data_IF_564837298556
#
_entry.id   IF_564837298556
#
_cell.length_a   1.000
_cell.length_b   1.000
_cell.length_c   1.000
_cell.angle_alpha   90.00
_cell.angle_beta   90.00
_cell.angle_gamma   90.00
#
_symmetry.space_group_name_H-M   'P 1'
#
loop_
_entity.id
_entity.type
_entity.pdbx_description
1 polymer ?
#
# COMPACT_ATOMS: atom_id res chain seq x y z
N UNK A 1 4.68 -65.92 37.65
CA UNK A 1 3.24 -65.08 37.64
C UNK A 1 3.69 -63.44 37.52
N UNK A 2 3.99 -62.52 36.84
CA UNK A 2 3.50 -60.92 37.38
C UNK A 2 3.67 -60.28 35.25
N UNK A 3 2.89 -61.02 35.12
CA UNK A 3 2.87 -60.17 33.80
C UNK A 3 1.76 -58.60 33.47
N UNK A 4 2.14 -58.20 34.31
CA UNK A 4 1.34 -56.98 34.55
C UNK A 4 2.13 -55.18 34.31
N UNK A 5 3.55 -55.45 34.59
CA UNK A 5 4.15 -54.06 35.02
C UNK A 5 4.84 -53.72 33.31
N UNK A 6 4.56 -54.23 31.96
CA UNK A 6 5.19 -53.88 30.80
C UNK A 6 4.09 -53.37 29.60
N UNK A 7 3.16 -53.19 30.41
CA UNK A 7 2.10 -52.69 29.32
C UNK A 7 1.79 -51.15 29.69
N UNK A 8 2.21 -50.97 30.58
CA UNK A 8 2.13 -48.83 31.19
C UNK A 8 2.97 -48.12 30.81
N UNK A 9 4.09 -48.57 30.03
CA UNK A 9 5.38 -47.85 29.64
C UNK A 9 5.11 -47.63 27.92
N UNK A 10 4.12 -48.30 27.76
CA UNK A 10 4.09 -47.95 26.09
C UNK A 10 2.54 -47.31 25.66
N UNK A 11 2.22 -46.83 26.67
CA UNK A 11 0.76 -45.59 26.11
C UNK A 11 1.19 -44.30 26.55
N UNK A 12 2.50 -43.99 26.98
CA UNK A 12 2.72 -42.47 27.55
C UNK A 12 3.76 -41.91 26.17
N UNK A 13 3.83 -42.64 25.09
CA UNK A 13 4.75 -42.34 24.16
C UNK A 13 4.07 -42.15 22.55
N UNK A 14 2.49 -41.99 22.54
CA UNK A 14 1.98 -41.92 21.42
C UNK A 14 1.23 -40.58 21.08
N UNK A 15 1.37 -39.87 22.38
CA UNK A 15 0.21 -38.13 22.71
C UNK A 15 1.58 -37.37 22.69
N UNK A 16 2.36 -37.40 22.05
CA UNK A 16 3.56 -36.08 22.05
C UNK A 16 3.43 -35.86 20.43
N UNK A 17 2.49 -36.29 19.92
CA UNK A 17 2.66 -36.10 17.70
C UNK A 17 2.11 -35.71 17.64
N UNK A 18 0.92 -34.72 18.14
CA UNK A 18 0.07 -33.66 17.90
C UNK A 18 0.97 -32.99 18.17
N UNK A 19 1.68 -32.75 17.03
CA UNK A 19 2.50 -31.33 17.26
C UNK A 19 0.88 -30.36 16.71
N UNK A 20 0.74 -29.70 17.47
CA UNK A 20 -0.15 -28.49 16.83
C UNK A 20 0.87 -27.70 15.71
N UNK A 21 0.30 -28.03 14.51
CA UNK A 21 0.94 -27.11 13.36
C UNK A 21 1.10 -25.88 13.65
N UNK A 22 1.64 -24.96 13.72
CA UNK A 22 1.98 -24.02 13.95
C UNK A 22 1.94 -23.11 12.84
N UNK A 23 0.88 -22.14 12.54
CA UNK A 23 0.28 -21.67 11.29
C UNK A 23 1.62 -21.28 10.48
N UNK A 24 1.93 -21.96 9.37
CA UNK A 24 3.26 -21.70 8.46
C UNK A 24 3.12 -20.11 8.76
N UNK A 25 4.39 -19.50 8.35
CA UNK A 25 4.90 -18.53 8.88
C UNK A 25 4.50 -17.58 7.53
N UNK A 26 3.31 -16.45 7.45
CA UNK A 26 3.10 -16.12 6.58
C UNK A 26 3.45 -14.56 6.02
N UNK A 27 3.58 -13.70 4.60
CA UNK A 27 4.27 -12.52 4.67
C UNK A 27 2.82 -11.77 4.52
N UNK A 28 2.50 -10.72 5.01
CA UNK A 28 1.76 -9.65 5.19
C UNK A 28 2.26 -8.33 4.63
N UNK A 29 1.83 -7.87 3.37
CA UNK A 29 1.85 -6.58 2.82
C UNK A 29 1.34 -5.56 3.19
N UNK A 30 1.82 -4.69 3.85
CA UNK A 30 0.27 -3.24 4.37
C UNK A 30 1.17 -2.55 3.77
N UNK A 31 0.75 -1.39 3.16
CA UNK A 31 0.74 -0.45 2.07
C UNK A 31 -0.12 0.96 2.33
N UNK A 32 0.42 2.05 2.70
CA UNK A 32 -0.30 3.19 2.73
C UNK A 32 0.29 4.47 2.64
N UNK A 33 -0.70 5.49 1.80
CA UNK A 33 -0.22 6.65 0.83
C UNK A 33 -0.23 7.88 2.03
N UNK A 34 0.18 8.52 1.87
CA UNK A 34 0.24 10.23 2.43
C UNK A 34 0.62 10.97 1.16
N UNK A 35 0.10 12.16 1.16
CA UNK A 35 -0.01 13.38 0.31
C UNK A 35 0.05 14.38 1.54
N UNK A 36 1.55 15.29 0.90
CA UNK A 36 2.09 16.48 1.47
C UNK A 36 2.30 17.40 -0.16
N UNK A 37 2.25 18.84 0.29
CA UNK A 37 3.04 19.68 0.12
C UNK A 37 4.43 20.03 0.43
N UNK A 38 5.40 20.04 -0.26
CA UNK A 38 6.87 21.24 -0.27
C UNK A 38 6.65 22.15 0.45
N UNK A 39 7.49 23.11 0.78
CA UNK A 39 7.01 24.20 1.49
C UNK A 39 7.69 25.12 0.45
N UNK A 40 7.51 24.85 -1.35
CA UNK A 40 7.89 25.80 -2.41
C UNK A 40 6.91 26.66 -2.66
N UNK A 41 5.85 27.62 -1.68
CA UNK A 41 5.11 28.61 -1.91
C UNK A 41 3.73 27.52 -2.84
N UNK A 42 3.04 29.02 -2.93
CA UNK A 42 1.81 28.33 -4.22
C UNK A 42 1.91 29.12 -5.49
N UNK A 43 1.57 28.60 -5.96
CA UNK A 43 1.02 27.18 -6.14
C UNK A 43 1.78 25.59 -5.79
N UNK A 44 1.30 25.37 -4.54
CA UNK A 44 2.32 23.90 -3.99
C UNK A 44 1.85 22.64 -5.32
N UNK A 45 3.70 22.29 -5.23
CA UNK A 45 3.01 21.08 -5.72
C UNK A 45 3.13 20.33 -4.86
N UNK A 46 2.18 18.81 -5.26
CA UNK A 46 1.75 17.73 -4.05
C UNK A 46 2.86 16.52 -4.36
N UNK A 47 3.41 15.96 -3.46
CA UNK A 47 3.76 14.83 -3.44
C UNK A 47 3.11 13.79 -3.11
N UNK A 48 3.41 12.67 -3.14
CA UNK A 48 2.66 11.14 -2.58
C UNK A 48 4.20 10.19 -1.79
N UNK A 49 3.78 9.91 -0.65
CA UNK A 49 5.00 8.98 -0.37
C UNK A 49 3.91 7.73 0.08
N UNK A 50 4.26 6.67 -0.18
CA UNK A 50 3.80 5.42 -0.07
C UNK A 50 4.60 4.77 1.18
N UNK A 51 3.94 4.42 1.94
CA UNK A 51 5.17 3.31 2.88
C UNK A 51 4.69 2.22 2.65
N UNK A 52 5.45 1.34 2.50
CA UNK A 52 5.20 -0.07 2.17
C UNK A 52 5.84 -0.95 3.60
N UNK A 53 5.21 -1.85 3.96
CA UNK A 53 5.70 -2.50 5.16
C UNK A 53 5.53 -3.95 5.34
N UNK A 54 6.22 -5.09 5.29
CA UNK A 54 6.48 -6.32 5.90
C UNK A 54 5.87 -6.53 6.97
N UNK A 55 4.44 -6.84 7.43
CA UNK A 55 3.93 -6.71 9.12
C UNK A 55 3.79 -8.27 9.59
N UNK A 56 4.35 -9.31 8.26
CA UNK A 56 4.17 -10.56 8.07
C UNK A 56 5.26 -11.43 9.05
N UNK A 57 5.46 -12.75 9.18
CA UNK A 57 6.33 -13.43 10.13
C UNK A 57 7.73 -13.87 8.43
N UNK A 58 6.94 -14.27 7.81
CA UNK A 58 8.28 -14.57 6.70
C UNK A 58 7.95 -13.51 5.51
N UNK A 59 8.94 -13.56 4.70
CA UNK A 59 9.47 -12.96 3.78
C UNK A 59 8.72 -13.14 2.97
N UNK A 60 8.52 -11.73 1.79
CA UNK A 60 7.29 -11.61 0.91
C UNK A 60 7.89 -12.39 -0.47
N UNK A 61 7.12 -12.17 -1.43
CA UNK A 61 7.21 -12.72 -2.69
C UNK A 61 7.79 -11.44 -3.01
N UNK A 62 8.44 -11.27 -4.41
CA UNK A 62 8.97 -9.74 -5.23
C UNK A 62 7.88 -9.79 -5.61
N UNK A 63 7.28 -8.49 -4.86
CA UNK A 63 6.32 -6.92 -5.73
C UNK A 63 6.25 -5.82 -6.40
N UNK A 64 5.21 -5.49 -6.93
CA UNK A 64 5.48 -3.85 -7.56
C UNK A 64 4.24 -3.02 -6.87
N UNK A 65 4.40 -1.67 -6.03
CA UNK A 65 3.08 -0.83 -6.25
C UNK A 65 2.97 -0.54 -7.10
N UNK A 66 1.59 -0.23 -7.46
CA UNK A 66 0.62 0.84 -8.02
C UNK A 66 -0.08 1.95 -7.14
N UNK A 67 0.51 3.14 -7.79
CA UNK A 67 -0.30 4.31 -7.07
C UNK A 67 -1.29 4.89 -8.21
N UNK A 68 -2.54 4.73 -7.82
CA UNK A 68 -3.65 5.55 -8.78
C UNK A 68 -4.42 6.45 -8.06
N UNK A 69 -4.10 7.65 -8.73
CA UNK A 69 -5.16 9.32 -8.32
C UNK A 69 -5.85 8.89 -9.28
N UNK A 70 -7.33 9.40 -8.75
CA UNK A 70 -8.18 9.45 -9.58
C UNK A 70 -9.20 10.67 -9.06
N UNK A 71 -9.88 11.30 -9.25
CA UNK A 71 -10.83 12.57 -9.17
C UNK A 71 -11.95 12.11 -8.36
N UNK A 72 -12.33 12.51 -7.13
CA UNK A 72 -13.89 11.96 -6.67
C UNK A 72 -14.74 12.57 -7.20
N UNK A 73 -14.99 13.06 -8.31
CA UNK A 73 -15.85 13.56 -9.09
C UNK A 73 -16.32 12.99 -10.42
N UNK A 74 -17.29 13.00 -10.74
CA UNK A 74 -17.69 12.26 -12.26
C UNK A 74 -17.09 12.98 -13.43
N UNK A 75 -16.97 12.64 -14.39
CA UNK A 75 -15.84 13.05 -15.70
C UNK A 75 -16.96 14.19 -16.12
N UNK A 76 -18.78 14.06 -16.03
CA UNK A 76 -19.45 15.16 -16.39
C UNK A 76 -18.92 16.78 -16.43
N UNK A 77 -18.55 16.81 -14.69
CA UNK A 77 -17.99 18.10 -15.02
C UNK A 77 -16.52 18.51 -14.85
N UNK A 78 -15.89 17.24 -16.06
CA UNK A 78 -14.52 17.88 -16.33
C UNK A 78 -14.65 18.80 -17.28
N UNK A 79 -13.36 20.04 -17.10
CA UNK A 79 -13.20 21.10 -17.45
C UNK A 79 -12.36 20.12 -19.18
N UNK A 80 -12.97 20.74 -20.43
CA UNK A 80 -12.08 20.49 -22.10
C UNK A 80 -11.10 21.09 -21.42
N UNK A 81 -10.20 19.94 -21.93
CA UNK A 81 -8.51 20.09 -21.49
C UNK A 81 -7.96 18.89 -22.58
N UNK A 82 -6.92 19.49 -23.21
CA UNK A 82 -5.62 18.87 -24.22
C UNK A 82 -4.82 17.87 -23.42
N UNK A 83 -4.44 18.78 -22.63
CA UNK A 83 -3.24 18.04 -21.29
C UNK A 83 -4.08 17.46 -20.45
N UNK A 84 -2.99 16.23 -19.58
CA UNK A 84 -3.43 16.01 -18.53
C UNK A 84 -3.97 16.82 -17.41
N UNK A 85 -4.32 16.63 -16.37
CA UNK A 85 -5.01 17.17 -15.34
C UNK A 85 -5.37 16.48 -14.20
N UNK A 86 -5.83 16.98 -13.19
CA UNK A 86 -6.22 16.52 -12.15
C UNK A 86 -7.86 15.67 -11.74
N UNK A 87 -8.35 15.96 -13.14
CA UNK A 87 -9.28 15.18 -13.58
C UNK A 87 -9.58 14.19 -14.69
N UNK A 88 -7.98 13.75 -14.50
CA UNK A 88 -7.31 12.67 -15.28
C UNK A 88 -6.93 11.52 -14.59
N UNK A 89 -7.76 10.53 -14.42
CA UNK A 89 -6.59 9.38 -13.82
C UNK A 89 -5.44 9.26 -14.00
N UNK A 90 -4.30 8.95 -13.29
CA UNK A 90 -3.37 9.22 -13.11
C UNK A 90 -2.39 7.37 -12.68
N UNK A 91 -2.22 6.32 -13.13
CA UNK A 91 -1.29 4.94 -12.51
C UNK A 91 0.16 5.52 -12.80
N UNK A 92 1.05 5.23 -11.71
CA UNK A 92 2.56 4.77 -11.72
C UNK A 92 2.48 3.48 -11.04
N UNK A 93 3.44 3.24 -11.66
CA UNK A 93 4.01 1.72 -10.89
C UNK A 93 5.50 1.52 -10.39
N UNK A 94 5.73 1.07 -9.50
CA UNK A 94 7.41 1.25 -9.13
C UNK A 94 7.62 -0.74 -8.49
N UNK A 95 8.90 -1.02 -8.54
CA UNK A 95 9.14 -1.76 -8.00
C UNK A 95 9.74 -1.81 -6.22
N UNK A 96 8.92 -2.44 -5.31
CA UNK A 96 9.14 -2.76 -4.29
C UNK A 96 10.14 -4.07 -3.86
N UNK A 97 10.33 -5.18 -4.45
CA UNK A 97 11.18 -5.85 -4.53
C UNK A 97 10.50 -6.96 -3.28
N UNK A 98 11.16 -8.05 -2.62
CA UNK A 98 11.04 -8.95 -1.23
C UNK A 98 11.45 -8.16 -0.45
N UNK A 99 10.64 -8.31 0.66
CA UNK A 99 10.86 -7.31 1.86
C UNK A 99 10.82 -8.40 3.10
N UNK A 100 12.19 -8.26 4.15
CA UNK A 100 11.64 -8.97 5.02
C UNK A 100 11.04 -9.00 6.28
N UNK A 101 10.42 -9.98 7.36
CA UNK A 101 9.63 -9.17 8.23
C UNK A 101 9.83 -7.93 8.67
N UNK A 102 9.08 -6.89 9.32
CA UNK A 102 9.67 -6.06 9.71
C UNK A 102 10.18 -4.52 8.72
N UNK A 103 10.55 -5.12 7.96
CA UNK A 103 10.99 -4.74 6.76
C UNK A 103 10.07 -3.56 6.03
N UNK A 104 10.85 -2.27 6.17
CA UNK A 104 10.01 -0.49 5.42
C UNK A 104 10.49 -0.08 4.55
N UNK A 105 9.97 0.37 3.44
CA UNK A 105 10.39 0.95 2.10
C UNK A 105 9.50 1.99 2.13
N UNK A 106 9.97 3.13 1.57
CA UNK A 106 8.99 4.52 1.16
C UNK A 106 9.18 4.57 -0.64
N UNK A 107 8.52 4.35 -0.91
CA UNK A 107 8.45 5.08 -2.14
C UNK A 107 7.68 6.46 -2.81
N UNK A 108 8.64 7.65 -3.39
CA UNK A 108 7.99 8.75 -3.49
C UNK A 108 7.62 9.13 -5.04
N UNK A 109 6.36 9.31 -5.01
CA UNK A 109 5.68 9.57 -6.02
C UNK A 109 5.46 11.10 -6.24
N UNK A 110 5.71 11.82 -7.50
CA UNK A 110 5.39 13.39 -7.93
C UNK A 110 4.17 13.21 -8.34
N UNK A 111 3.19 14.14 -8.37
CA UNK A 111 2.07 14.03 -9.19
C UNK A 111 2.58 15.34 -9.76
N UNK A 112 1.67 15.82 -11.04
CA UNK A 112 0.83 16.94 -12.32
C UNK A 112 0.29 17.66 -11.23
N UNK A 113 0.19 17.57 -9.78
CA UNK A 113 -1.27 18.13 -9.43
C UNK A 113 -0.26 19.44 -8.64
N UNK A 114 -1.26 20.36 -8.25
CA UNK A 114 -0.73 21.44 -7.33
C UNK A 114 -2.09 21.79 -6.34
N UNK A 115 -1.55 22.97 -5.26
CA UNK A 115 -2.95 23.28 -5.04
C UNK A 115 -2.80 24.38 -3.84
N UNK A 116 -3.84 25.15 -4.13
CA UNK A 116 -3.38 26.63 -3.24
C UNK A 116 -2.98 26.76 -1.72
N UNK A 117 -3.07 25.54 -1.16
CA UNK A 117 -3.40 25.29 0.47
C UNK A 117 -2.23 24.90 0.59
N UNK A 118 -1.35 24.88 1.17
CA UNK A 118 -0.39 23.73 1.94
C UNK A 118 -0.85 22.37 2.76
N UNK A 119 -1.07 21.54 2.42
CA UNK A 119 -1.18 20.28 3.36
C UNK A 119 -0.22 19.38 3.52
N UNK A 120 -0.38 18.45 5.09
CA UNK A 120 0.58 17.68 5.19
C UNK A 120 0.02 16.10 5.33
N UNK A 121 0.67 14.96 5.13
CA UNK A 121 0.49 13.74 5.83
C UNK A 121 -1.46 13.28 5.55
N UNK A 122 -2.16 13.84 4.60
CA UNK A 122 -3.46 13.46 3.83
C UNK A 122 -3.45 12.54 3.13
N UNK A 123 -4.31 11.14 4.16
CA UNK A 123 -4.18 10.02 4.04
C UNK A 123 -5.45 9.78 2.96
N UNK A 124 -5.87 9.08 2.09
CA UNK A 124 -7.20 8.79 0.99
C UNK A 124 -7.07 9.70 -0.02
N UNK A 125 -7.15 10.56 0.63
CA UNK A 125 -7.24 11.72 -0.25
C UNK A 125 -7.14 13.28 0.07
N UNK A 126 -6.66 14.17 -0.98
CA UNK A 126 -6.62 15.55 -0.79
C UNK A 126 -7.36 16.29 -2.14
N UNK A 127 -7.32 17.99 -1.69
CA UNK A 127 -7.86 18.65 -2.51
C UNK A 127 -6.08 18.76 -3.59
N UNK A 128 -6.24 18.91 -4.64
CA UNK A 128 -6.12 19.47 -6.08
C UNK A 128 -6.85 21.21 -6.25
N UNK A 129 -6.02 21.72 -6.92
CA UNK A 129 -6.22 23.09 -7.65
C UNK A 129 -5.81 23.33 -9.19
N UNK A 130 -7.80 23.60 -10.03
CA UNK A 130 -7.22 23.21 -11.63
C UNK A 130 -6.57 23.80 -12.15
N UNK A 131 -4.89 23.40 -12.72
CA UNK A 131 -3.92 24.26 -13.01
C UNK A 131 -4.25 24.53 -14.99
N UNK A 132 -5.48 24.61 -15.09
CA UNK A 132 -5.99 24.75 -16.68
C UNK A 132 -7.40 25.83 -16.90
N UNK A 133 -8.17 25.69 -15.86
CA UNK A 133 -8.95 26.54 -15.68
C UNK A 133 -9.56 27.08 -14.33
N UNK A 134 -9.98 28.32 -14.17
CA UNK A 134 -10.20 29.68 -13.13
C UNK A 134 -11.24 28.46 -12.54
N UNK A 135 -11.18 27.29 -11.67
CA UNK A 135 -12.12 26.65 -11.14
C UNK A 135 -12.10 26.17 -9.64
N UNK A 136 -12.88 25.71 -9.28
CA UNK A 136 -12.56 24.88 -7.59
C UNK A 136 -11.89 23.30 -7.57
N UNK A 137 -11.15 23.60 -6.32
CA UNK A 137 -10.93 22.65 -5.66
C UNK A 137 -11.72 21.74 -5.87
N UNK A 138 -10.48 20.40 -6.65
CA UNK A 138 -11.22 19.15 -6.63
C UNK A 138 -10.71 17.74 -5.75
N UNK A 139 -11.71 17.21 -4.98
CA UNK A 139 -11.17 16.01 -4.64
C UNK A 139 -10.41 15.13 -5.28
N UNK A 140 -9.24 14.63 -4.82
CA UNK A 140 -8.61 13.49 -5.45
C UNK A 140 -8.02 12.24 -4.52
N UNK A 141 -8.69 11.43 -4.96
CA UNK A 141 -8.58 9.88 -3.60
C UNK A 141 -7.39 8.93 -4.83
N UNK A 142 -6.73 8.44 -3.68
CA UNK A 142 -5.33 7.48 -3.81
C UNK A 142 -6.07 6.03 -3.84
N UNK A 143 -5.29 5.75 -4.15
CA UNK A 143 -5.82 4.34 -4.08
C UNK A 143 -4.30 3.38 -4.26
N UNK A 144 -3.37 2.85 -2.99
CA UNK A 144 -2.60 2.11 -3.33
C UNK A 144 -3.13 0.54 -3.73
N UNK A 145 -2.19 -0.10 -4.42
CA UNK A 145 -2.37 -1.42 -5.31
C UNK A 145 -1.22 -2.34 -5.06
N UNK A 146 -0.73 -3.36 -4.16
CA UNK A 146 0.31 -4.30 -4.06
C UNK A 146 0.00 -4.78 -5.01
N UNK A 147 1.19 -5.62 -6.48
CA UNK A 147 0.81 -6.73 -7.13
C UNK A 147 1.92 -7.51 -6.77
N UNK A 148 1.74 -9.08 -6.50
CA UNK A 148 2.89 -9.95 -6.28
C UNK A 148 3.24 -10.48 -7.40
N UNK A 149 4.71 -10.41 -7.92
CA UNK A 149 5.00 -11.05 -9.12
C UNK A 149 3.77 -12.46 -9.67
N UNK A 150 3.66 -12.58 -10.83
CA UNK A 150 3.48 -13.96 -11.23
C UNK A 150 4.41 -15.09 -10.55
N UNK A 151 3.52 -16.06 -10.12
CA UNK A 151 4.94 -17.50 -10.27
C UNK A 151 5.23 -17.78 -10.85
N UNK A 152 6.76 -17.72 -11.28
CA UNK A 152 7.71 -18.43 -12.09
C UNK A 152 7.44 -20.05 -12.78
#
# INVERSE_FOLDING_TARGET
MNLRLSILLWAVLIVSNVGLAQPAARPYISATAAASTPPDGPPYPISIDVTVENRGQAESAPSSLELVTKPSVTAANKPKSDTLTMWDPISQTQPIGALKPGERKVLHFTTIYQCNAAFKNRTGSFKATNIAAAGADVTVNTTVIVKEAPPK
#
